data_IF_340529329963
#
_entry.id   IF_340529329963
#
_cell.length_a   1.000
_cell.length_b   1.000
_cell.length_c   1.000
_cell.angle_alpha   90.00
_cell.angle_beta   90.00
_cell.angle_gamma   90.00
#
_symmetry.space_group_name_H-M   'P 1'
#
loop_
_entity.id
_entity.type
_entity.pdbx_description
1 polymer ?
#
# COMPACT_ATOMS: atom_id res chain seq x y z
N UNK A 1 21.29 -7.47 -16.94
CA UNK A 1 19.82 -8.05 -16.56
C UNK A 1 19.72 -6.68 -16.49
N UNK A 2 19.79 -5.36 -15.80
CA UNK A 2 19.53 -4.10 -15.69
C UNK A 2 19.46 -3.71 -17.58
N UNK A 3 20.50 -3.61 -18.11
CA UNK A 3 19.71 -3.26 -19.81
C UNK A 3 18.38 -4.00 -20.38
N UNK A 4 18.71 -5.51 -20.15
CA UNK A 4 17.27 -5.88 -20.59
C UNK A 4 16.12 -5.42 -19.60
N UNK A 5 15.91 -5.34 -18.64
CA UNK A 5 14.52 -4.87 -17.99
C UNK A 5 14.64 -3.21 -18.28
N UNK A 6 15.83 -2.53 -18.58
CA UNK A 6 15.22 -1.20 -19.19
C UNK A 6 14.57 -1.11 -20.06
N UNK A 7 15.25 -1.97 -21.51
CA UNK A 7 14.30 -2.38 -22.95
C UNK A 7 12.94 -2.81 -22.18
N UNK A 8 12.76 -3.77 -21.21
CA UNK A 8 11.41 -4.39 -21.02
C UNK A 8 10.58 -3.37 -20.80
N UNK A 9 11.25 -2.29 -19.70
CA UNK A 9 10.06 -0.89 -19.32
C UNK A 9 9.56 -0.94 -20.63
N UNK A 10 9.81 -0.52 -21.62
CA UNK A 10 8.91 0.03 -22.89
C UNK A 10 7.61 -0.83 -23.34
N UNK A 11 7.83 -2.01 -22.57
CA UNK A 11 6.64 -2.78 -23.60
C UNK A 11 5.87 -3.12 -22.07
N UNK A 12 5.93 -2.65 -20.74
CA UNK A 12 5.07 -3.48 -20.01
C UNK A 12 3.81 -2.29 -19.98
N UNK A 13 2.66 -3.18 -19.41
CA UNK A 13 1.46 -2.40 -18.85
C UNK A 13 2.17 -1.19 -18.07
N UNK A 14 1.46 0.04 -18.10
CA UNK A 14 1.15 0.92 -16.98
C UNK A 14 0.88 0.85 -15.49
N UNK A 15 0.48 0.24 -15.79
CA UNK A 15 0.15 -0.07 -14.25
C UNK A 15 0.77 -1.17 -13.10
N UNK A 16 1.91 -1.56 -14.57
CA UNK A 16 3.19 -2.61 -13.80
C UNK A 16 4.11 -1.57 -12.81
N UNK A 17 4.84 -2.12 -11.62
CA UNK A 17 5.68 -1.48 -11.37
C UNK A 17 6.63 -2.40 -10.70
N UNK A 18 7.89 -2.08 -11.11
CA UNK A 18 9.16 -2.76 -10.96
C UNK A 18 10.26 -1.89 -9.62
N UNK A 19 10.82 -2.13 -8.97
CA UNK A 19 11.80 -1.77 -8.17
C UNK A 19 13.05 -3.10 -8.21
N UNK A 20 13.88 -1.95 -7.95
CA UNK A 20 15.36 -3.05 -7.58
C UNK A 20 16.11 -2.06 -7.30
N UNK A 21 16.84 -3.30 -6.35
CA UNK A 21 18.51 -2.83 -5.34
C UNK A 21 19.45 -3.84 -6.11
N UNK A 22 20.59 -3.41 -6.25
CA UNK A 22 21.97 -3.93 -6.49
C UNK A 22 22.56 -4.15 -5.01
N UNK A 23 21.86 -5.33 -4.57
CA UNK A 23 22.96 -5.92 -3.20
C UNK A 23 24.62 -5.94 -3.03
N UNK A 24 24.70 -6.88 -4.02
CA UNK A 24 26.39 -7.51 -4.11
C UNK A 24 26.44 -6.20 -5.62
N UNK A 25 27.58 -5.74 -6.30
CA UNK A 25 27.92 -5.48 -7.33
C UNK A 25 29.56 -5.35 -7.57
N UNK A 26 30.19 -6.19 -6.48
CA UNK A 26 31.97 -6.36 -6.45
C UNK A 26 32.20 -5.08 -5.14
N UNK A 27 33.66 -5.15 -5.11
CA UNK A 27 34.31 -4.47 -4.14
C UNK A 27 35.03 -2.79 -4.83
N UNK A 28 35.55 -3.14 -5.95
CA UNK A 28 36.43 -2.48 -6.66
C UNK A 28 36.45 -2.61 -7.92
N UNK A 29 36.44 -0.98 -9.09
CA UNK A 29 35.86 -1.11 -10.27
C UNK A 29 36.71 -1.98 -11.02
N UNK A 30 37.72 -2.43 -10.83
CA UNK A 30 39.19 -2.82 -11.92
C UNK A 30 38.92 -4.69 -11.22
N UNK A 31 38.35 -5.05 -10.48
CA UNK A 31 38.44 -6.71 -9.87
C UNK A 31 36.84 -7.19 -10.25
N UNK A 32 36.81 -7.96 -11.06
CA UNK A 32 35.52 -8.93 -11.63
C UNK A 32 35.28 -9.64 -10.23
N UNK A 33 33.65 -9.12 -9.80
CA UNK A 33 33.12 -9.90 -8.58
C UNK A 33 32.80 -10.96 -9.01
N UNK A 34 33.05 -12.20 -7.92
CA UNK A 34 32.92 -14.02 -8.52
C UNK A 34 31.84 -14.39 -8.12
N UNK A 35 30.70 -12.90 -7.54
CA UNK A 35 29.50 -13.14 -7.10
C UNK A 35 28.95 -12.01 -7.31
N UNK A 36 27.89 -11.64 -7.98
CA UNK A 36 26.52 -10.12 -7.80
C UNK A 36 25.23 -10.62 -7.71
N UNK A 37 24.47 -10.04 -6.85
CA UNK A 37 23.02 -9.86 -6.72
C UNK A 37 22.48 -8.97 -6.89
N UNK A 38 21.14 -8.91 -7.45
CA UNK A 38 19.91 -8.11 -7.59
C UNK A 38 19.13 -8.25 -6.50
N UNK A 39 17.82 -7.50 -6.23
CA UNK A 39 16.94 -7.81 -5.42
C UNK A 39 15.73 -7.24 -6.43
N UNK A 40 14.94 -7.26 -6.52
CA UNK A 40 13.65 -6.86 -7.72
C UNK A 40 12.46 -7.40 -6.76
N UNK A 41 11.62 -5.97 -6.99
CA UNK A 41 9.73 -6.28 -6.67
C UNK A 41 9.29 -6.02 -7.70
N UNK A 42 7.99 -7.08 -8.41
CA UNK A 42 7.33 -7.16 -9.35
C UNK A 42 5.87 -6.94 -8.37
N UNK A 43 5.32 -5.85 -9.20
CA UNK A 43 3.61 -6.16 -8.77
C UNK A 43 3.01 -5.44 -9.70
N UNK A 44 1.76 -6.16 -10.16
CA UNK A 44 0.56 -6.07 -11.06
C UNK A 44 -0.75 -5.76 -10.12
N UNK A 45 -1.83 -5.37 -10.88
CA UNK A 45 -3.71 -5.53 -9.88
C UNK A 45 -3.48 -7.41 -10.36
N UNK A 46 -3.08 -7.72 -11.01
CA UNK A 46 -3.52 -9.32 -10.87
C UNK A 46 -2.31 -10.34 -10.79
N UNK A 47 -2.56 -11.88 -10.20
CA UNK A 47 -1.51 -12.51 -10.14
C UNK A 47 -1.11 -13.08 -11.28
N UNK A 48 -1.62 -13.61 -12.25
CA UNK A 48 -1.64 -13.83 -13.69
C UNK A 48 -0.30 -12.84 -14.20
N UNK A 49 -0.56 -11.18 -14.04
CA UNK A 49 0.27 -10.04 -14.99
C UNK A 49 1.40 -10.53 -13.53
N UNK A 50 1.66 -10.43 -12.43
CA UNK A 50 2.71 -10.73 -11.58
C UNK A 50 3.82 -11.76 -12.34
N UNK A 51 3.07 -12.48 -12.42
CA UNK A 51 3.93 -13.79 -12.98
C UNK A 51 4.34 -13.71 -14.43
N UNK A 52 3.48 -13.22 -15.02
CA UNK A 52 4.29 -12.75 -16.63
C UNK A 52 5.20 -12.11 -16.21
N UNK A 53 5.46 -11.42 -15.63
CA UNK A 53 6.41 -10.02 -15.74
C UNK A 53 7.90 -11.24 -14.91
N UNK A 54 7.64 -11.52 -13.97
CA UNK A 54 8.17 -12.73 -13.26
C UNK A 54 8.85 -13.25 -14.19
N UNK A 55 8.32 -14.31 -14.97
CA UNK A 55 8.86 -14.96 -15.72
C UNK A 55 9.76 -14.36 -16.93
N UNK A 56 9.30 -13.17 -17.33
CA UNK A 56 10.24 -12.60 -17.87
C UNK A 56 11.56 -11.76 -17.20
N UNK A 57 11.71 -11.75 -16.04
CA UNK A 57 12.62 -11.26 -15.48
C UNK A 57 13.60 -12.47 -15.46
N UNK A 58 13.14 -13.65 -15.00
CA UNK A 58 13.96 -14.29 -15.12
C UNK A 58 14.26 -15.22 -16.50
N UNK A 59 13.78 -15.04 -17.43
CA UNK A 59 14.55 -15.11 -18.58
C UNK A 59 15.64 -13.92 -18.70
N UNK A 60 15.60 -12.86 -18.21
CA UNK A 60 16.89 -11.59 -18.97
C UNK A 60 17.29 -12.34 -17.80
N UNK A 61 17.41 -12.52 -16.24
CA UNK A 61 18.52 -13.65 -15.41
C UNK A 61 19.45 -14.65 -16.39
N UNK A 62 18.76 -15.33 -16.77
CA UNK A 62 19.73 -16.04 -17.23
C UNK A 62 20.29 -16.17 -18.76
N UNK A 63 19.61 -14.88 -19.61
CA UNK A 63 20.35 -14.05 -20.81
C UNK A 63 21.70 -13.18 -20.20
N UNK A 64 21.75 -12.78 -18.84
CA UNK A 64 22.86 -12.23 -18.18
C UNK A 64 24.00 -12.98 -17.86
N UNK A 65 23.68 -14.34 -17.34
CA UNK A 65 24.28 -15.52 -16.72
C UNK A 65 25.12 -15.84 -18.28
N UNK A 66 24.29 -16.12 -19.21
CA UNK A 66 25.15 -16.55 -20.56
C UNK A 66 26.13 -16.01 -21.27
N UNK A 67 25.78 -14.53 -21.14
CA UNK A 67 26.64 -13.35 -21.51
C UNK A 67 27.73 -13.22 -20.82
N UNK A 68 27.81 -13.50 -19.54
CA UNK A 68 29.12 -13.06 -18.59
C UNK A 68 29.73 -14.47 -18.37
N UNK A 69 29.34 -15.89 -19.08
CA UNK A 69 29.92 -16.87 -18.71
C UNK A 69 29.84 -17.52 -17.52
N UNK A 70 28.72 -17.15 -16.71
CA UNK A 70 28.16 -17.26 -15.19
C UNK A 70 26.70 -18.50 -15.12
N UNK A 71 26.63 -18.23 -13.80
CA UNK A 71 25.37 -19.24 -13.53
C UNK A 71 24.57 -17.87 -12.65
N UNK A 72 23.26 -18.28 -12.95
CA UNK A 72 22.19 -17.47 -11.87
C UNK A 72 21.28 -18.31 -11.15
N UNK A 73 21.24 -18.44 -10.24
CA UNK A 73 20.77 -18.90 -8.81
C UNK A 73 19.36 -17.15 -8.65
N UNK A 74 18.08 -18.07 -8.09
CA UNK A 74 16.91 -17.33 -8.02
C UNK A 74 16.15 -17.77 -6.50
N UNK A 75 16.08 -16.62 -6.04
CA UNK A 75 15.40 -16.50 -4.35
C UNK A 75 13.95 -16.23 -4.34
N UNK A 76 12.61 -16.65 -4.19
CA UNK A 76 11.49 -16.09 -4.08
C UNK A 76 11.81 -15.51 -2.59
N UNK A 77 11.40 -14.15 -1.89
CA UNK A 77 11.58 -14.07 -0.27
C UNK A 77 10.01 -13.86 0.11
N UNK A 78 9.27 -13.33 -0.48
CA UNK A 78 7.63 -13.94 -0.50
C UNK A 78 7.40 -13.12 -1.65
N UNK A 79 5.90 -13.37 -1.52
CA UNK A 79 4.54 -12.91 -2.62
C UNK A 79 3.49 -12.68 -2.21
N UNK A 80 2.59 -11.70 -2.46
CA UNK A 80 1.13 -11.39 -1.78
C UNK A 80 0.26 -11.14 -2.78
N UNK A 81 -1.11 -11.69 -2.59
CA UNK A 81 -2.18 -11.85 -3.76
C UNK A 81 -2.40 -10.15 -3.78
N UNK A 82 -3.04 -9.66 -4.33
CA UNK A 82 -4.30 -8.53 -4.55
C UNK A 82 -5.29 -9.18 -3.97
N UNK A 83 -5.75 -7.67 -3.35
CA UNK A 83 -6.80 -7.27 -2.05
C UNK A 83 -8.12 -7.97 -2.73
N UNK A 84 -9.09 -9.06 -2.05
CA UNK A 84 -10.56 -9.33 -2.32
C UNK A 84 -11.10 -8.85 -1.30
N UNK A 85 -11.57 -7.24 -1.02
CA UNK A 85 -11.88 -6.95 -0.03
C UNK A 85 -13.66 -7.32 -0.27
N UNK A 86 -14.41 -7.62 1.18
CA UNK A 86 -15.96 -8.12 1.45
C UNK A 86 -16.40 -6.66 1.34
N UNK A 87 -17.73 -6.92 0.47
CA UNK A 87 -18.75 -5.67 0.90
C UNK A 87 -19.17 -5.90 1.64
N UNK A 88 -20.01 -6.56 2.20
CA UNK A 88 -21.17 -6.35 3.00
C UNK A 88 -20.60 -6.10 4.49
N UNK A 89 -18.83 -6.47 4.69
CA UNK A 89 -18.37 -5.86 5.93
C UNK A 89 -18.28 -4.10 5.66
N UNK A 90 -17.82 -3.99 4.46
CA UNK A 90 -17.00 -2.90 4.17
C UNK A 90 -18.68 -1.56 4.11
N UNK A 91 -19.98 -2.17 3.41
CA UNK A 91 -20.97 -1.26 3.64
C UNK A 91 -21.65 -1.49 5.39
N UNK A 92 -21.14 -2.03 6.34
CA UNK A 92 -21.75 -2.91 7.76
C UNK A 92 -21.19 -1.29 8.34
N UNK A 93 -19.69 -1.55 8.14
CA UNK A 93 -18.48 -0.58 8.92
C UNK A 93 -18.56 0.97 8.04
N UNK A 94 -18.96 1.37 7.39
CA UNK A 94 -19.80 2.60 6.52
C UNK A 94 -20.79 2.98 7.23
N UNK A 95 -21.63 2.36 8.13
CA UNK A 95 -22.62 2.72 8.61
C UNK A 95 -22.58 2.97 9.91
N UNK A 96 -21.33 2.69 10.66
CA UNK A 96 -20.97 2.56 11.80
C UNK A 96 -19.66 3.96 11.65
N UNK A 97 -19.11 4.27 10.70
CA UNK A 97 -18.15 5.47 10.49
C UNK A 97 -19.30 6.56 10.42
N UNK A 98 -20.81 6.62 9.79
CA UNK A 98 -20.99 7.47 10.24
C UNK A 98 -21.67 7.86 11.44
N UNK A 99 -22.44 6.97 11.86
CA UNK A 99 -22.88 7.00 13.31
C UNK A 99 -21.62 7.78 14.26
N UNK A 100 -20.03 7.50 14.33
CA UNK A 100 -19.53 7.64 14.84
C UNK A 100 -19.04 9.29 14.44
N UNK A 101 -19.00 9.44 13.55
CA UNK A 101 -18.83 10.98 12.72
C UNK A 101 -16.86 10.94 13.13
N UNK A 102 -16.85 11.79 11.84
CA UNK A 102 -15.33 12.55 11.99
C UNK A 102 -14.84 12.88 13.57
N UNK A 103 -14.04 13.40 13.99
CA UNK A 103 -13.17 13.66 15.48
C UNK A 103 -13.56 14.85 15.43
N UNK A 104 -13.72 15.57 16.75
CA UNK A 104 -14.01 16.69 16.70
C UNK A 104 -12.75 17.74 17.06
N UNK A 105 -12.30 18.73 15.44
CA UNK A 105 -10.65 18.90 15.68
C UNK A 105 -11.33 20.36 16.31
N UNK A 106 -9.90 20.59 17.61
CA UNK A 106 -9.78 21.51 17.92
C UNK A 106 -9.18 22.98 16.85
N UNK A 107 -9.20 24.32 17.25
CA UNK A 107 -8.79 25.48 16.35
C UNK A 107 -7.34 24.55 16.46
N UNK A 108 -6.65 24.23 17.35
CA UNK A 108 -5.11 24.09 17.16
C UNK A 108 -4.52 23.13 16.37
N UNK A 109 -5.41 21.74 16.72
CA UNK A 109 -5.53 20.62 15.32
C UNK A 109 -5.52 21.26 14.03
N UNK A 110 -6.89 21.94 13.46
CA UNK A 110 -6.52 22.99 12.48
C UNK A 110 -5.89 23.53 11.86
N UNK A 111 -4.85 24.13 12.82
CA UNK A 111 -3.62 25.52 12.96
C UNK A 111 -2.39 24.28 12.47
N UNK A 112 -2.11 23.65 13.86
CA UNK A 112 -1.06 22.69 13.29
C UNK A 112 -1.22 21.99 11.72
N UNK A 113 -2.23 21.14 11.57
CA UNK A 113 -2.55 20.48 10.62
C UNK A 113 -2.13 21.68 8.66
N UNK A 114 -2.29 22.74 9.01
CA UNK A 114 -2.44 23.56 8.14
C UNK A 114 -0.95 24.02 7.77
N UNK A 115 -0.25 24.24 9.16
CA UNK A 115 1.41 24.64 9.43
C UNK A 115 2.32 23.48 8.42
N UNK A 116 2.05 22.36 8.90
CA UNK A 116 2.74 20.98 8.36
C UNK A 116 2.55 21.39 6.73
N UNK A 117 0.86 21.19 5.97
CA UNK A 117 0.83 20.97 5.45
C UNK A 117 1.91 22.45 4.34
N UNK A 118 1.73 22.88 4.81
CA UNK A 118 2.22 24.53 4.30
C UNK A 118 3.97 23.95 4.20
N UNK A 119 4.37 23.78 5.29
CA UNK A 119 6.12 23.68 5.49
C UNK A 119 6.35 22.55 4.71
N UNK A 120 5.85 21.36 3.69
CA UNK A 120 6.04 20.01 3.17
C UNK A 120 5.36 20.43 1.90
N UNK A 121 4.71 22.13 1.81
CA UNK A 121 3.89 22.11 -0.02
C UNK A 121 3.18 21.04 -0.13
N UNK A 122 1.78 20.41 0.58
CA UNK A 122 1.20 19.98 0.27
C UNK A 122 0.31 20.45 -1.00
N UNK A 123 -0.47 19.89 -1.92
CA UNK A 123 -1.03 19.96 -2.90
C UNK A 123 -2.25 20.77 -1.87
N UNK A 124 -2.10 22.06 -2.33
CA UNK A 124 -3.20 22.68 -2.94
C UNK A 124 -4.70 22.53 -2.28
N UNK A 125 -5.73 21.73 -2.81
CA UNK A 125 -6.53 20.91 -2.39
C UNK A 125 -7.03 20.49 -1.00
N UNK A 126 -5.68 20.40 -0.54
CA UNK A 126 -5.50 19.94 0.87
C UNK A 126 -5.09 20.62 1.56
N UNK A 127 -6.79 21.36 2.23
CA UNK A 127 -6.22 22.81 3.43
C UNK A 127 -6.80 22.17 5.26
N UNK A 128 -6.33 21.80 6.61
CA UNK A 128 -6.40 21.38 7.31
C UNK A 128 -6.92 20.01 7.24
N UNK A 129 -7.79 20.16 8.45
CA UNK A 129 -7.99 18.22 8.44
C UNK A 129 -9.79 18.09 8.00
N UNK A 130 -9.67 17.24 7.60
CA UNK A 130 -11.74 16.80 7.14
C UNK A 130 -12.32 16.89 7.73
N UNK A 131 -13.41 18.05 7.68
CA UNK A 131 -14.55 18.36 7.96
C UNK A 131 -16.41 17.66 7.90
N UNK A 132 -16.17 16.92 6.79
CA UNK A 132 -17.02 15.87 6.18
C UNK A 132 -16.68 14.68 5.71
N UNK A 133 -17.63 13.97 6.45
CA UNK A 133 -16.90 12.60 5.93
C UNK A 133 -17.03 12.20 4.09
N UNK A 134 -16.27 11.31 3.50
CA UNK A 134 -15.98 10.69 1.93
C UNK A 134 -17.55 9.90 1.96
N UNK A 135 -17.90 9.93 1.15
CA UNK A 135 -18.70 8.48 0.52
C UNK A 135 -17.95 7.37 0.58
N UNK A 136 -19.07 5.75 0.38
CA UNK A 136 -17.90 4.67 0.21
C UNK A 136 -17.25 4.53 -1.06
N UNK A 137 -18.11 5.45 -2.22
CA UNK A 137 -17.90 5.45 -3.30
C UNK A 137 -18.07 3.56 -4.05
N UNK A 138 -17.48 3.71 -5.38
CA UNK A 138 -17.95 2.60 -6.25
C UNK A 138 -16.29 1.88 -6.02
N UNK A 139 -16.39 0.51 -5.93
CA UNK A 139 -14.82 -0.10 -5.64
C UNK A 139 -14.06 0.51 -7.02
N UNK A 140 -12.81 0.66 -6.77
CA UNK A 140 -11.61 0.87 -7.76
C UNK A 140 -10.75 -0.23 -8.01
N UNK A 141 -11.81 -0.47 -9.14
CA UNK A 141 -11.26 -2.13 -10.09
C UNK A 141 -9.91 -2.27 -10.38
N UNK A 142 -8.91 -0.58 -10.32
CA UNK A 142 -7.60 -0.60 -11.01
C UNK A 142 -6.89 0.37 -10.14
N UNK A 143 -6.64 -0.19 -9.13
CA UNK A 143 -5.69 1.03 -8.33
C UNK A 143 -4.67 1.42 -8.35
N UNK A 144 -4.07 2.05 -9.03
CA UNK A 144 -2.77 2.64 -9.30
C UNK A 144 -1.54 3.18 -8.30
N UNK A 145 -1.95 2.99 -6.94
CA UNK A 145 -1.35 3.27 -6.24
C UNK A 145 -1.97 2.78 -4.95
N UNK A 146 -1.09 2.50 -3.88
CA UNK A 146 -1.05 1.77 -2.74
C UNK A 146 0.12 0.58 -2.08
N UNK A 147 0.60 0.24 -1.23
CA UNK A 147 1.16 -0.60 -0.42
C UNK A 147 1.06 -1.86 -0.97
N UNK A 148 1.80 -2.66 -0.75
CA UNK A 148 1.91 -4.40 -0.59
C UNK A 148 1.80 -4.94 0.94
N UNK A 149 0.88 -5.67 0.97
CA UNK A 149 1.18 -6.28 2.54
C UNK A 149 0.43 -7.95 2.48
N UNK A 150 0.20 -8.92 3.40
CA UNK A 150 -0.55 -9.72 3.72
C UNK A 150 -1.83 -9.55 3.72
N UNK A 151 -2.23 -8.59 3.97
CA UNK A 151 -3.88 -8.28 3.81
C UNK A 151 -4.40 -8.95 2.61
N UNK A 152 -4.07 -8.96 1.69
CA UNK A 152 -4.22 -9.89 0.36
C UNK A 152 -4.62 -11.09 0.46
N UNK A 153 -3.68 -12.07 1.37
CA UNK A 153 -3.61 -13.27 1.16
C UNK A 153 -5.12 -14.11 2.17
N UNK A 154 -4.64 -12.92 3.25
CA UNK A 154 -5.51 -13.02 4.46
C UNK A 154 -7.55 -12.87 3.69
N UNK A 155 -7.39 -11.89 3.04
CA UNK A 155 -8.50 -11.43 1.83
C UNK A 155 -9.10 -12.06 1.05
N UNK A 156 -8.34 -13.59 0.79
CA UNK A 156 -8.91 -14.75 0.07
C UNK A 156 -9.36 -15.96 0.76
N UNK A 157 -9.12 -15.81 1.86
CA UNK A 157 -9.53 -16.87 2.93
C UNK A 157 -10.38 -16.15 4.20
N UNK A 158 -10.64 -15.18 4.44
CA UNK A 158 -11.57 -14.91 5.24
C UNK A 158 -12.35 -13.50 4.71
N UNK A 159 -13.66 -12.64 4.81
CA UNK A 159 -14.17 -11.97 4.64
C UNK A 159 -13.45 -10.75 5.38
N UNK A 160 -12.70 -10.00 4.53
CA UNK A 160 -11.60 -8.93 5.33
C UNK A 160 -12.08 -7.50 4.52
N UNK A 161 -11.98 -6.50 5.19
CA UNK A 161 -11.93 -5.25 4.43
C UNK A 161 -10.93 -4.54 5.80
N UNK A 162 -10.53 -3.04 5.20
CA UNK A 162 -9.32 -2.23 5.68
C UNK A 162 -10.11 -1.29 6.10
N UNK A 163 -10.46 -0.35 7.70
CA UNK A 163 -10.53 0.65 8.10
C UNK A 163 -9.14 1.58 7.74
N UNK A 164 -9.67 3.17 7.09
CA UNK A 164 -9.04 3.89 6.84
C UNK A 164 -9.41 4.62 7.65
N UNK A 165 -9.04 5.23 9.09
CA UNK A 165 -9.71 6.61 9.80
C UNK A 165 -8.16 8.07 9.56
N UNK A 166 -9.42 8.78 10.19
CA UNK A 166 -8.47 10.18 10.48
C UNK A 166 -7.26 10.40 11.31
N UNK A 167 -6.30 9.58 11.27
CA UNK A 167 -5.17 9.80 12.72
C UNK A 167 -4.08 10.29 11.92
N UNK A 168 -4.29 10.99 11.10
CA UNK A 168 -3.08 11.34 9.77
C UNK A 168 -3.56 13.06 9.65
N UNK A 169 -2.34 13.63 8.94
CA UNK A 169 -2.73 15.28 8.16
C UNK A 169 -2.97 14.66 6.97
N UNK A 170 -4.15 15.08 6.00
CA UNK A 170 -3.88 15.11 4.79
C UNK A 170 -2.98 15.41 3.98
N UNK A 171 -2.69 14.98 3.03
CA UNK A 171 -1.64 15.38 1.90
C UNK A 171 -0.40 16.02 2.21
N UNK A 172 0.36 14.56 3.37
CA UNK A 172 1.38 14.70 3.82
C UNK A 172 1.65 13.18 2.73
N UNK A 173 3.71 12.98 2.02
CA UNK A 173 3.62 12.09 1.37
C UNK A 173 4.22 11.09 2.16
N UNK A 174 3.96 9.67 2.11
CA UNK A 174 4.29 8.78 2.62
C UNK A 174 5.64 8.31 3.05
N UNK A 175 6.20 7.56 3.72
CA UNK A 175 7.60 7.65 4.44
C UNK A 175 8.31 8.71 4.43
N UNK A 176 7.12 10.12 4.56
CA UNK A 176 8.00 11.57 5.14
C UNK A 176 7.88 11.73 6.70
N UNK A 177 9.03 12.17 7.19
CA UNK A 177 9.20 12.79 9.05
C UNK A 177 7.69 13.65 8.90
N UNK A 178 7.22 14.31 7.81
CA UNK A 178 6.14 14.88 8.41
C UNK A 178 4.96 13.81 9.15
N UNK A 179 4.87 13.03 8.37
CA UNK A 179 4.01 11.87 8.62
C UNK A 179 3.90 11.45 10.31
N UNK A 180 5.68 11.01 10.66
CA UNK A 180 5.58 10.32 12.02
C UNK A 180 5.20 11.61 12.89
N UNK A 181 5.43 12.75 12.49
CA UNK A 181 5.30 13.88 13.55
C UNK A 181 3.83 13.91 13.76
N UNK A 182 3.18 13.75 13.16
CA UNK A 182 1.38 13.90 13.08
C UNK A 182 1.05 12.74 13.67
N UNK A 183 1.98 11.73 13.89
CA UNK A 183 1.34 10.84 14.51
C UNK A 183 1.89 10.50 16.29
N UNK A 184 2.39 11.93 16.40
CA UNK A 184 2.84 11.89 17.78
C UNK A 184 1.83 12.88 18.23
N UNK A 185 0.74 13.39 17.57
CA UNK A 185 -0.59 14.72 17.96
C UNK A 185 -1.51 14.09 18.36
N UNK A 186 -2.28 15.12 18.85
CA UNK A 186 -3.66 14.70 19.34
C UNK A 186 -4.44 14.38 18.43
N UNK A 187 -4.11 14.74 17.21
CA UNK A 187 -4.92 14.66 16.19
C UNK A 187 -4.74 12.99 15.39
N UNK A 188 -3.59 12.84 15.92
CA UNK A 188 -3.73 11.12 15.59
C UNK A 188 -4.45 10.44 16.71
N UNK A 189 -3.90 10.73 18.11
CA UNK A 189 -4.94 9.77 18.99
C UNK A 189 -6.80 10.57 18.93
N UNK A 190 -6.90 11.11 18.40
CA UNK A 190 -8.58 11.28 18.32
C UNK A 190 -9.37 10.62 16.92
N UNK A 191 -8.02 10.51 16.14
CA UNK A 191 -8.75 9.51 14.89
C UNK A 191 -8.39 8.06 15.07
N UNK A 192 -7.19 7.79 16.09
CA UNK A 192 -7.01 6.82 16.83
C UNK A 192 -8.77 5.77 17.03
N UNK A 193 -8.80 7.18 18.30
CA UNK A 193 -10.25 6.37 18.97
C UNK A 193 -11.83 6.26 17.76
N UNK A 194 -11.50 7.59 17.20
CA UNK A 194 -12.86 7.16 15.85
C UNK A 194 -12.78 5.87 15.37
N UNK A 195 -11.36 5.26 15.22
CA UNK A 195 -11.57 4.14 14.17
C UNK A 195 -12.05 3.20 15.42
N UNK A 196 -11.56 3.08 16.35
CA UNK A 196 -11.58 1.89 17.48
C UNK A 196 -13.16 1.88 17.61
N UNK A 197 -13.56 2.55 17.99
CA UNK A 197 -15.05 2.82 17.99
C UNK A 197 -15.90 1.91 17.08
N UNK A 198 -15.32 2.55 15.72
CA UNK A 198 -16.09 1.96 14.05
C UNK A 198 -15.83 0.45 13.84
N UNK A 199 -14.55 -0.15 14.67
CA UNK A 199 -14.55 -1.36 14.49
C UNK A 199 -15.20 -1.79 15.41
N UNK A 200 -15.36 -1.71 16.75
CA UNK A 200 -16.01 -1.96 18.09
C UNK A 200 -17.47 -2.50 17.58
N UNK A 201 -18.33 -1.77 16.73
CA UNK A 201 -19.30 -1.22 16.76
C UNK A 201 -19.64 -1.91 15.44
N UNK A 202 -18.66 -2.53 14.41
CA UNK A 202 -18.62 -3.06 13.67
C UNK A 202 -19.05 -4.91 14.20
N UNK A 203 -17.94 -4.98 14.97
CA UNK A 203 -17.77 -6.51 15.41
C UNK A 203 -19.27 -7.02 16.52
N UNK A 204 -19.41 -5.53 16.93
CA UNK A 204 -20.92 -6.10 17.83
C UNK A 204 -22.09 -6.59 16.66
N UNK A 205 -21.93 -5.32 15.32
CA UNK A 205 -23.04 -6.12 14.87
C UNK A 205 -23.13 -7.29 14.20
N UNK A 206 -21.98 -7.55 14.05
CA UNK A 206 -21.70 -9.11 13.09
C UNK A 206 -21.92 -10.04 14.43
N UNK A 207 -22.04 -9.63 15.51
CA UNK A 207 -22.07 -10.98 17.04
C UNK A 207 -23.63 -10.90 17.01
N UNK A 208 -24.65 -9.69 17.16
CA UNK A 208 -25.57 -9.46 16.82
C UNK A 208 -27.00 -9.98 16.11
N UNK A 209 -26.14 -9.40 14.59
CA UNK A 209 -26.60 -9.93 13.53
C UNK A 209 -26.06 -11.18 12.52
N UNK A 210 -26.33 -12.55 12.71
CA UNK A 210 -25.55 -13.46 11.93
C UNK A 210 -25.54 -13.64 10.87
N UNK A 211 -27.01 -13.25 9.83
CA UNK A 211 -27.63 -13.04 8.40
C UNK A 211 -26.37 -11.72 8.18
N UNK A 212 -25.54 -11.11 8.97
CA UNK A 212 -24.01 -10.13 8.37
C UNK A 212 -23.08 -11.13 7.70
N UNK A 213 -22.86 -12.35 8.92
CA UNK A 213 -22.24 -13.58 8.49
C UNK A 213 -22.14 -14.17 7.71
N UNK A 214 -23.58 -14.77 7.20
CA UNK A 214 -24.00 -15.62 5.99
C UNK A 214 -23.84 -14.99 4.89
N UNK A 215 -24.25 -13.52 4.99
CA UNK A 215 -24.04 -12.79 3.74
C UNK A 215 -22.57 -12.46 3.14
N UNK A 216 -21.31 -12.04 4.13
CA UNK A 216 -20.20 -11.70 4.01
C UNK A 216 -19.15 -13.70 3.22
#
# INVERSE_FOLDING_TARGET
MNIGWQYQREHLDPLHRSHSVINNGGDQPNVVPSKASIWYYFRHVTYPQIMEVYERANKMAEGAALMTNTTVSRKVLGSTWPRHFNKVIAETMYENIKQVGLPEWSEADQALAQAVQQEVNSPRDTNGLALKLDSIGMPVIRPISGGSDDIGDISWKLPTVTLRFPSNIPGLQGHHWSNAIAMATPIAHKGVVAGAKVEAMTIIDFLLKPELVDQA
#
